data_IF_473641526497
#
_entry.id   IF_473641526497
#
_cell.length_a   1.000
_cell.length_b   1.000
_cell.length_c   1.000
_cell.angle_alpha   90.00
_cell.angle_beta   90.00
_cell.angle_gamma   90.00
#
_symmetry.space_group_name_H-M   'P 1'
#
loop_
_entity.id
_entity.type
_entity.pdbx_description
1 polymer ?
#
# COMPACT_ATOMS: atom_id res chain seq x y z
N UNK A 1 65.32 -75.74 29.48
CA UNK A 1 64.22 -76.54 30.65
C UNK A 1 63.87 -75.54 31.36
N UNK A 2 63.20 -75.51 32.24
CA UNK A 2 61.68 -75.98 32.30
C UNK A 2 60.81 -74.56 32.30
N UNK A 3 59.73 -74.54 31.80
CA UNK A 3 58.58 -74.48 32.78
C UNK A 3 58.34 -73.68 33.72
N UNK A 4 57.44 -72.87 34.05
CA UNK A 4 56.02 -72.48 33.91
C UNK A 4 55.84 -71.50 34.43
N UNK A 5 54.28 -70.89 33.89
CA UNK A 5 53.13 -70.15 34.42
C UNK A 5 53.21 -69.84 36.46
N UNK A 6 52.68 -68.94 36.98
CA UNK A 6 51.67 -67.78 35.98
C UNK A 6 51.30 -66.90 37.75
N UNK A 7 51.18 -65.90 37.85
CA UNK A 7 50.20 -65.23 38.91
C UNK A 7 50.32 -63.91 38.83
N UNK A 8 49.23 -63.40 38.38
CA UNK A 8 48.60 -61.32 38.47
C UNK A 8 47.68 -61.86 39.94
N UNK A 9 48.30 -60.57 40.65
CA UNK A 9 46.86 -59.57 40.27
C UNK A 9 47.57 -57.97 40.69
N UNK A 10 47.22 -56.89 39.75
CA UNK A 10 46.96 -55.56 40.51
C UNK A 10 47.65 -54.81 41.05
N UNK A 11 47.82 -53.93 39.56
CA UNK A 11 48.49 -52.78 40.07
C UNK A 11 47.37 -51.65 39.50
N UNK A 12 47.47 -50.94 40.65
CA UNK A 12 47.00 -49.35 40.69
C UNK A 12 48.02 -48.89 39.70
N UNK A 13 47.89 -47.85 38.34
CA UNK A 13 48.45 -46.85 38.11
C UNK A 13 47.89 -45.92 37.53
N UNK A 14 48.61 -44.66 38.28
CA UNK A 14 48.01 -43.35 37.77
C UNK A 14 49.10 -43.00 37.16
N UNK A 15 48.43 -42.45 35.37
CA UNK A 15 49.16 -42.64 33.96
C UNK A 15 49.17 -41.24 33.75
N UNK A 16 49.88 -40.11 34.14
CA UNK A 16 49.83 -38.86 33.41
C UNK A 16 50.24 -39.02 32.34
N UNK A 17 48.87 -38.75 31.04
CA UNK A 17 48.70 -38.07 29.97
C UNK A 17 48.94 -36.61 29.51
N UNK A 18 50.14 -35.95 28.88
CA UNK A 18 50.51 -35.10 28.34
C UNK A 18 48.89 -34.43 27.02
N UNK A 19 48.49 -33.20 27.29
CA UNK A 19 47.64 -33.15 26.42
C UNK A 19 48.17 -32.14 25.55
N UNK A 20 48.13 -32.35 23.67
CA UNK A 20 48.62 -31.46 23.08
C UNK A 20 47.53 -30.61 23.02
N UNK A 21 47.72 -29.39 22.47
CA UNK A 21 46.88 -28.32 22.61
C UNK A 21 47.12 -27.59 21.08
N UNK A 22 46.21 -27.72 19.80
CA UNK A 22 45.87 -27.56 19.03
C UNK A 22 45.71 -26.09 18.96
N UNK A 23 46.60 -25.48 18.13
CA UNK A 23 46.87 -23.90 17.87
C UNK A 23 45.46 -24.21 16.90
N UNK A 24 44.05 -23.62 16.98
CA UNK A 24 43.37 -23.10 15.99
C UNK A 24 43.12 -21.82 15.51
N UNK A 25 43.74 -21.11 14.39
CA UNK A 25 44.00 -19.70 13.79
C UNK A 25 41.92 -19.33 13.76
N UNK A 26 41.76 -18.20 15.16
CA UNK A 26 41.05 -17.51 15.23
C UNK A 26 41.09 -16.71 13.82
N UNK A 27 40.26 -17.19 12.80
CA UNK A 27 40.02 -16.40 11.85
C UNK A 27 38.12 -15.48 12.35
N UNK A 28 38.37 -14.51 12.90
CA UNK A 28 37.16 -13.80 13.60
C UNK A 28 36.77 -13.09 12.22
N UNK A 29 36.03 -14.11 11.07
CA UNK A 29 35.57 -13.34 10.01
C UNK A 29 33.95 -12.60 10.80
N UNK A 30 34.27 -11.93 11.40
CA UNK A 30 32.62 -10.88 11.65
C UNK A 30 32.61 -10.46 10.41
N UNK A 31 32.09 -11.20 9.42
CA UNK A 31 31.09 -10.78 8.47
C UNK A 31 30.02 -9.86 9.10
N UNK A 32 30.12 -8.41 9.67
CA UNK A 32 29.32 -7.74 9.57
C UNK A 32 27.66 -7.59 8.50
N UNK A 33 26.80 -8.70 8.83
CA UNK A 33 26.02 -9.04 8.27
C UNK A 33 25.42 -7.20 8.02
N UNK A 34 25.45 -6.34 7.37
CA UNK A 34 24.27 -5.52 7.25
C UNK A 34 22.99 -6.30 6.64
N UNK A 35 22.29 -6.77 7.60
CA UNK A 35 20.73 -7.00 7.09
C UNK A 35 20.19 -6.39 6.53
N UNK A 36 19.73 -6.23 5.80
CA UNK A 36 19.20 -5.40 4.81
C UNK A 36 17.62 -5.53 5.01
N UNK A 37 16.43 -5.04 5.85
CA UNK A 37 15.04 -5.31 5.24
C UNK A 37 15.08 -6.12 4.06
N UNK A 38 14.45 -7.23 4.53
CA UNK A 38 13.97 -8.53 3.31
C UNK A 38 12.88 -8.34 3.54
N UNK A 39 11.98 -9.07 2.36
CA UNK A 39 10.70 -9.13 2.31
C UNK A 39 10.62 -10.98 3.04
N UNK A 40 9.68 -11.03 3.76
CA UNK A 40 9.62 -12.48 4.16
C UNK A 40 8.58 -12.49 3.38
N UNK A 41 8.61 -14.05 3.11
CA UNK A 41 8.29 -14.78 2.03
C UNK A 41 6.85 -15.53 3.15
N UNK A 42 5.71 -15.34 3.13
CA UNK A 42 5.41 -16.20 4.06
C UNK A 42 3.90 -17.07 2.92
N UNK A 43 3.29 -18.20 3.82
CA UNK A 43 2.19 -18.94 3.91
C UNK A 43 1.22 -18.04 3.48
N UNK A 44 0.32 -17.91 2.08
CA UNK A 44 -1.07 -17.11 2.42
C UNK A 44 -2.13 -17.72 2.68
N UNK A 45 -3.18 -17.43 3.50
CA UNK A 45 -4.30 -18.49 3.51
C UNK A 45 -5.54 -17.95 2.07
N UNK A 46 -6.00 -19.43 1.54
CA UNK A 46 -6.90 -19.24 0.50
C UNK A 46 -8.10 -18.76 0.44
N UNK A 47 -8.38 -17.52 -0.20
CA UNK A 47 -9.85 -17.40 -0.42
C UNK A 47 -10.65 -17.70 -2.21
N UNK A 48 -11.40 -18.43 -2.21
CA UNK A 48 -12.00 -18.74 -2.94
C UNK A 48 -13.62 -18.08 -3.02
N UNK A 49 -14.08 -17.98 -4.14
CA UNK A 49 -15.30 -17.73 -4.29
C UNK A 49 -16.48 -18.81 -4.56
N UNK A 50 -17.30 -18.69 -4.21
CA UNK A 50 -18.63 -19.85 -4.34
C UNK A 50 -19.43 -19.16 -4.98
N UNK A 51 -20.87 -19.51 -4.68
CA UNK A 51 -21.86 -18.74 -5.07
C UNK A 51 -21.79 -17.27 -5.86
N UNK A 52 -22.21 -16.74 -6.69
CA UNK A 52 -22.63 -15.29 -7.51
C UNK A 52 -23.94 -15.24 -7.27
N UNK A 53 -24.61 -13.96 -7.10
CA UNK A 53 -25.91 -13.90 -7.27
C UNK A 53 -25.95 -12.11 -8.18
N UNK A 54 -26.96 -12.28 -8.36
CA UNK A 54 -27.64 -10.99 -8.61
C UNK A 54 -28.26 -10.10 -7.87
N UNK A 55 -27.47 -9.01 -8.01
CA UNK A 55 -28.17 -7.70 -7.15
C UNK A 55 -29.07 -6.51 -7.63
N UNK A 56 -29.92 -5.93 -7.57
CA UNK A 56 -30.62 -5.19 -8.03
C UNK A 56 -29.52 -3.75 -8.34
N UNK A 57 -29.57 -2.66 -9.62
CA UNK A 57 -28.86 -2.31 -10.28
C UNK A 57 -28.66 -0.99 -9.19
N UNK A 58 -27.34 -0.35 -9.09
CA UNK A 58 -27.12 0.71 -8.35
C UNK A 58 -28.01 2.21 -9.05
N UNK A 59 -28.26 3.15 -8.18
CA UNK A 59 -28.99 4.69 -8.41
C UNK A 59 -28.32 5.36 -8.91
N UNK A 60 -26.56 5.62 -8.65
CA UNK A 60 -25.51 6.15 -8.67
C UNK A 60 -25.62 8.00 -8.45
N UNK A 61 -26.41 8.13 -7.54
CA UNK A 61 -26.67 9.46 -7.04
C UNK A 61 -25.48 10.02 -6.11
N UNK A 62 -25.22 9.43 -5.44
CA UNK A 62 -23.91 10.88 -4.57
C UNK A 62 -22.39 11.06 -5.42
N UNK A 63 -21.98 11.72 -5.20
CA UNK A 63 -20.51 12.00 -5.36
C UNK A 63 -19.47 11.28 -4.51
N UNK A 64 -18.46 10.93 -5.14
CA UNK A 64 -17.23 10.33 -4.47
C UNK A 64 -16.95 11.40 -3.35
N UNK A 65 -16.89 10.87 -2.07
CA UNK A 65 -16.31 11.48 -0.97
C UNK A 65 -14.41 11.25 -1.13
N UNK A 66 -14.23 12.29 -1.22
CA UNK A 66 -12.77 12.53 -1.38
C UNK A 66 -11.93 12.33 -0.14
N UNK A 67 -12.66 13.12 0.93
CA UNK A 67 -12.62 13.09 1.94
C UNK A 67 -13.19 11.84 3.17
N UNK A 68 -12.51 10.90 3.15
CA UNK A 68 -13.14 9.57 4.49
C UNK A 68 -12.59 10.05 6.14
N UNK A 69 -13.24 10.04 6.55
CA UNK A 69 -13.18 10.62 8.06
C UNK A 69 -14.22 9.37 8.92
N UNK A 70 -13.18 8.86 10.05
CA UNK A 70 -13.47 7.92 10.56
C UNK A 70 -13.65 8.43 12.03
N UNK A 71 -14.69 7.72 12.67
CA UNK A 71 -14.58 8.27 14.56
C UNK A 71 -13.88 7.20 15.40
N UNK A 72 -14.04 6.55 14.74
CA UNK A 72 -13.19 4.95 15.40
C UNK A 72 -11.39 5.29 15.91
N UNK A 73 -11.10 5.97 16.52
CA UNK A 73 -9.36 5.86 16.25
C UNK A 73 -9.07 4.38 16.47
N UNK A 74 -7.30 4.69 16.57
CA UNK A 74 -6.34 3.30 16.87
C UNK A 74 -6.59 2.42 17.92
N UNK A 75 -7.37 2.90 18.54
CA UNK A 75 -7.51 2.17 20.12
C UNK A 75 -8.66 1.65 20.20
N UNK A 76 -9.82 2.07 19.38
CA UNK A 76 -11.51 1.96 19.08
C UNK A 76 -11.12 0.55 18.48
N UNK A 77 -10.01 0.63 17.22
CA UNK A 77 -9.52 -0.56 16.64
C UNK A 77 -8.87 -1.92 16.93
N UNK A 78 -7.69 -1.52 18.24
CA UNK A 78 -6.88 -2.66 18.29
C UNK A 78 -8.11 -3.13 19.69
N UNK A 79 -8.91 -2.68 20.40
CA UNK A 79 -10.01 -2.86 20.69
C UNK A 79 -11.16 -3.93 20.25
N UNK A 80 -11.63 -3.33 19.21
CA UNK A 80 -12.49 -4.00 18.36
C UNK A 80 -12.23 -5.48 18.41
N UNK A 81 -12.88 -6.28 18.65
CA UNK A 81 -13.22 -7.72 18.45
C UNK A 81 -12.50 -8.31 17.46
N UNK A 82 -11.97 -9.52 17.49
CA UNK A 82 -11.12 -10.14 16.36
C UNK A 82 -12.26 -10.95 15.29
N UNK A 83 -12.54 -10.54 14.20
CA UNK A 83 -13.58 -10.89 13.33
C UNK A 83 -13.98 -12.24 13.56
N UNK A 84 -14.93 -13.11 13.99
CA UNK A 84 -14.79 -14.61 13.68
C UNK A 84 -14.90 -15.07 12.08
N UNK A 85 -14.71 -16.48 11.71
CA UNK A 85 -14.44 -16.73 10.65
C UNK A 85 -15.95 -17.10 10.05
N UNK A 86 -17.10 -16.50 10.32
CA UNK A 86 -18.46 -16.51 9.32
C UNK A 86 -18.03 -14.40 9.40
N UNK A 87 -17.72 -13.92 10.44
CA UNK A 87 -17.52 -12.64 10.27
C UNK A 87 -16.43 -12.44 8.96
N UNK A 88 -15.44 -12.64 8.75
CA UNK A 88 -14.35 -12.81 8.02
C UNK A 88 -15.18 -13.21 6.72
N UNK A 89 -15.74 -14.49 6.83
CA UNK A 89 -16.30 -14.66 5.12
C UNK A 89 -17.34 -13.95 4.57
N UNK A 90 -18.11 -13.00 5.58
CA UNK A 90 -19.62 -12.19 5.35
C UNK A 90 -18.62 -10.65 4.78
N UNK A 91 -17.29 -10.50 5.42
CA UNK A 91 -16.86 -8.79 5.37
C UNK A 91 -15.80 -9.00 4.08
N UNK A 92 -15.10 -10.26 3.62
CA UNK A 92 -14.40 -10.82 2.47
C UNK A 92 -15.18 -11.30 1.14
N UNK A 93 -16.54 -11.44 1.46
CA UNK A 93 -17.85 -11.59 0.18
C UNK A 93 -17.49 -10.25 -0.55
N UNK A 94 -17.92 -10.06 -1.85
CA UNK A 94 -17.54 -9.12 -2.37
C UNK A 94 -18.82 -8.55 -3.65
N UNK A 95 -18.50 -7.46 -3.57
CA UNK A 95 -19.92 -7.28 -5.09
C UNK A 95 -18.77 -6.81 -6.18
N UNK A 96 -19.57 -6.85 -7.58
CA UNK A 96 -18.94 -6.62 -8.65
C UNK A 96 -19.92 -5.72 -9.72
N UNK A 97 -19.71 -4.77 -9.67
CA UNK A 97 -20.13 -3.98 -10.52
C UNK A 97 -19.40 -4.08 -12.09
N UNK A 98 -20.44 -4.64 -13.00
CA UNK A 98 -20.00 -4.37 -14.65
C UNK A 98 -19.83 -3.24 -15.04
N UNK A 99 -19.37 -3.17 -16.47
CA UNK A 99 -19.33 -2.04 -17.05
C UNK A 99 -20.70 -1.96 -17.81
N UNK A 100 -21.72 -2.81 -17.81
CA UNK A 100 -23.30 -2.54 -18.31
C UNK A 100 -23.91 -2.07 -17.41
N UNK A 101 -23.70 -1.81 -15.84
CA UNK A 101 -24.70 -1.43 -15.44
C UNK A 101 -25.07 -2.79 -14.09
N UNK A 102 -24.93 -4.14 -14.22
CA UNK A 102 -25.00 -5.26 -14.04
C UNK A 102 -24.47 -5.84 -12.79
N UNK A 103 -25.12 -5.43 -11.52
CA UNK A 103 -24.12 -5.84 -10.01
C UNK A 103 -24.58 -7.22 -9.83
N UNK A 104 -23.28 -7.91 -9.25
CA UNK A 104 -22.90 -9.00 -8.70
C UNK A 104 -22.78 -9.06 -6.99
N UNK A 105 -23.09 -10.24 -6.51
CA UNK A 105 -22.71 -10.42 -5.10
C UNK A 105 -21.55 -11.70 -5.08
N UNK A 106 -20.59 -11.74 -4.62
CA UNK A 106 -20.10 -12.99 -4.25
C UNK A 106 -19.69 -13.58 -3.34
N UNK A 107 -19.96 -14.45 -2.89
CA UNK A 107 -19.74 -15.25 -1.53
C UNK A 107 -18.87 -15.94 -1.57
N UNK A 108 -17.80 -16.19 -0.29
CA UNK A 108 -16.39 -16.70 -0.61
C UNK A 108 -16.54 -18.03 0.76
N UNK A 109 -15.32 -18.83 0.50
CA UNK A 109 -14.60 -19.35 1.27
C UNK A 109 -13.34 -19.16 1.72
N UNK A 110 -12.94 -19.28 3.21
CA UNK A 110 -11.43 -19.19 3.17
C UNK A 110 -11.28 -20.89 3.95
N UNK A 111 -9.62 -20.82 3.42
CA UNK A 111 -9.20 -22.24 3.71
C UNK A 111 -7.60 -21.92 4.44
N UNK A 112 -7.02 -22.47 5.13
CA UNK A 112 -5.97 -22.04 5.93
C UNK A 112 -5.78 -21.19 6.49
N UNK A 113 -6.49 -20.43 7.11
CA UNK A 113 -6.75 -19.63 7.98
C UNK A 113 -7.27 -20.09 9.46
N UNK A 114 -6.31 -19.85 10.44
CA UNK A 114 -6.91 -19.79 11.72
C UNK A 114 -6.81 -18.86 12.77
N UNK A 115 -8.49 -17.71 12.96
CA UNK A 115 -8.71 -16.84 13.74
C UNK A 115 -8.07 -16.74 14.91
N UNK A 116 -7.68 -18.09 15.31
CA UNK A 116 -7.07 -17.91 16.99
C UNK A 116 -5.37 -17.92 16.73
N UNK A 117 -4.73 -18.47 15.76
CA UNK A 117 -3.61 -18.07 15.92
C UNK A 117 -2.51 -16.39 15.76
N UNK A 118 -2.57 -16.21 16.94
CA UNK A 118 -1.72 -14.53 17.08
C UNK A 118 -0.40 -14.36 16.95
N UNK A 119 -0.57 -14.57 15.75
CA UNK A 119 0.29 -14.24 14.48
C UNK A 119 0.65 -12.60 13.58
N UNK A 120 -0.14 -11.88 14.42
CA UNK A 120 0.20 -10.86 14.01
C UNK A 120 0.84 -9.53 15.37
N UNK A 121 2.03 -9.10 14.41
CA UNK A 121 3.27 -7.95 15.83
C UNK A 121 2.66 -7.47 16.34
N UNK A 122 1.23 -6.30 16.07
CA UNK A 122 0.50 -5.60 16.37
C UNK A 122 0.77 -5.71 17.61
N UNK A 123 0.47 -6.11 18.58
CA UNK A 123 0.11 -6.11 19.82
C UNK A 123 0.86 -5.80 21.11
N UNK A 124 2.29 -5.79 20.22
CA UNK A 124 3.22 -5.64 21.75
C UNK A 124 3.78 -4.00 22.02
N UNK A 125 3.18 -3.07 21.93
CA UNK A 125 3.93 -1.79 22.51
C UNK A 125 3.21 -1.23 22.57
N UNK A 126 2.69 -0.32 24.19
CA UNK A 126 2.32 0.09 24.57
C UNK A 126 2.96 0.78 25.51
N UNK A 127 3.69 2.16 25.10
CA UNK A 127 4.07 3.08 26.48
C UNK A 127 3.65 4.46 26.79
N UNK A 128 3.32 4.86 28.02
CA UNK A 128 2.64 5.90 28.07
C UNK A 128 3.47 6.89 28.66
N UNK A 129 3.20 8.26 27.90
CA UNK A 129 3.97 9.20 28.64
C UNK A 129 3.04 11.02 28.51
N UNK A 130 3.72 11.35 30.20
CA UNK A 130 2.73 12.62 30.99
C UNK A 130 2.63 13.82 29.98
N UNK A 131 1.86 14.40 30.19
CA UNK A 131 1.01 15.58 29.25
C UNK A 131 1.33 17.10 29.85
N UNK A 132 1.51 17.82 28.51
CA UNK A 132 1.04 18.90 29.05
C UNK A 132 -0.12 19.57 27.58
N UNK A 133 -0.99 20.43 28.65
CA UNK A 133 -2.37 20.83 27.87
C UNK A 133 -1.99 22.27 26.16
N UNK A 134 -2.80 22.26 25.96
CA UNK A 134 -2.79 23.43 24.70
C UNK A 134 -3.98 23.14 24.36
N UNK A 135 -4.96 24.13 24.26
CA UNK A 135 -6.07 23.74 22.89
C UNK A 135 -6.05 24.10 21.57
N UNK A 136 -6.45 23.40 20.50
CA UNK A 136 -6.20 24.02 18.94
C UNK A 136 -7.45 23.49 18.32
N UNK A 137 -7.62 24.07 16.82
CA UNK A 137 -8.77 24.27 16.08
C UNK A 137 -8.17 23.72 14.91
N UNK A 138 -9.25 23.23 14.47
CA UNK A 138 -9.45 22.31 13.41
C UNK A 138 -8.65 22.98 11.38
N UNK A 139 -8.07 21.92 10.88
CA UNK A 139 -8.00 21.47 9.54
C UNK A 139 -6.33 21.72 9.21
N UNK A 140 -5.30 20.43 9.26
CA UNK A 140 -4.46 20.45 8.26
C UNK A 140 -4.80 18.84 7.68
N UNK A 141 -4.82 18.51 6.63
CA UNK A 141 -4.10 17.33 6.02
C UNK A 141 -2.66 17.13 5.90
N UNK A 142 -1.86 18.39 6.06
CA UNK A 142 -0.57 18.91 6.07
C UNK A 142 0.32 18.68 7.25
N UNK A 143 1.19 17.84 7.53
CA UNK A 143 1.72 17.94 8.90
C UNK A 143 2.54 18.86 8.87
N UNK A 144 3.02 20.52 9.58
CA UNK A 144 3.84 20.78 9.31
C UNK A 144 4.11 21.74 8.10
N UNK A 145 5.14 21.18 7.19
CA UNK A 145 5.79 22.09 6.59
C UNK A 145 5.40 21.20 5.29
N UNK A 146 4.67 21.33 4.15
CA UNK A 146 4.30 20.39 3.09
C UNK A 146 5.40 19.33 2.64
N UNK A 147 5.72 18.42 3.04
CA UNK A 147 6.40 17.60 2.02
C UNK A 147 6.10 16.72 0.84
N UNK A 148 5.25 17.32 0.55
CA UNK A 148 4.99 16.59 -1.32
C UNK A 148 5.74 17.47 -2.40
N UNK A 149 6.62 16.18 -2.77
CA UNK A 149 7.03 16.28 -4.31
C UNK A 149 6.60 16.27 -5.67
N UNK A 150 6.18 17.79 -6.05
CA UNK A 150 5.57 17.37 -7.41
C UNK A 150 6.86 17.55 -8.81
N UNK A 151 6.30 15.49 -9.23
CA UNK A 151 7.49 15.19 -10.44
C UNK A 151 7.12 16.06 -11.06
N UNK A 152 8.01 16.63 -11.90
CA UNK A 152 7.93 17.33 -13.09
C UNK A 152 9.10 16.63 -13.97
N UNK A 153 9.23 16.75 -15.24
CA UNK A 153 9.42 16.25 -16.42
C UNK A 153 9.31 15.18 -17.04
N UNK A 154 9.19 14.88 -17.83
CA UNK A 154 8.45 13.48 -18.89
C UNK A 154 9.64 12.56 -18.53
N UNK A 155 10.65 12.69 -18.27
CA UNK A 155 11.42 11.39 -17.93
C UNK A 155 11.53 10.92 -17.12
N UNK A 156 10.76 11.13 -15.63
CA UNK A 156 10.34 10.96 -14.53
C UNK A 156 8.66 10.13 -14.32
N UNK A 157 7.93 11.57 -14.96
CA UNK A 157 6.66 10.96 -14.48
C UNK A 157 6.59 9.29 -15.26
N UNK A 158 7.30 9.32 -16.50
CA UNK A 158 6.44 7.89 -17.83
C UNK A 158 7.75 6.46 -17.29
N UNK A 159 8.44 6.80 -15.96
CA UNK A 159 9.51 5.93 -15.72
C UNK A 159 8.77 5.21 -14.22
N UNK A 160 8.98 3.91 -13.97
CA UNK A 160 8.54 2.92 -12.98
C UNK A 160 9.60 3.85 -11.56
N UNK A 161 8.60 3.88 -10.34
CA UNK A 161 7.73 3.63 -10.23
C UNK A 161 6.55 4.53 -9.87
N UNK A 162 7.19 6.15 -10.70
CA UNK A 162 5.99 6.66 -10.96
C UNK A 162 4.87 6.84 -11.76
N UNK A 163 5.31 5.90 -12.83
CA UNK A 163 4.40 5.70 -14.23
C UNK A 163 3.21 4.79 -13.67
N UNK A 164 3.19 4.13 -12.62
CA UNK A 164 2.20 3.23 -11.86
C UNK A 164 1.29 4.00 -11.45
N UNK A 165 1.02 5.46 -10.91
CA UNK A 165 0.09 6.23 -10.45
C UNK A 165 -0.71 6.65 -11.69
N UNK A 166 -2.51 6.54 -11.53
CA UNK A 166 -3.34 6.88 -11.94
C UNK A 166 -4.34 7.57 -11.57
N UNK A 167 -4.99 8.55 -12.47
CA UNK A 167 -6.13 9.22 -12.08
C UNK A 167 -7.47 8.63 -11.99
N UNK A 168 -8.48 8.52 -11.09
CA UNK A 168 -9.82 8.27 -11.47
C UNK A 168 -10.34 9.01 -11.63
N UNK A 169 -11.61 9.27 -12.89
CA UNK A 169 -12.57 10.10 -13.54
C UNK A 169 -13.16 10.35 -11.97
N UNK A 170 -13.78 10.08 -10.89
CA UNK A 170 -14.32 10.09 -9.58
C UNK A 170 -13.28 11.34 -8.86
N UNK A 171 -12.49 11.39 -9.40
CA UNK A 171 -11.80 12.45 -8.71
C UNK A 171 -10.70 11.90 -7.39
N UNK A 172 -10.55 10.58 -7.34
CA UNK A 172 -9.35 9.77 -6.55
C UNK A 172 -8.46 9.48 -7.85
N UNK A 173 -7.39 8.73 -7.30
CA UNK A 173 -6.23 8.00 -7.45
C UNK A 173 -5.78 6.99 -7.35
N UNK A 174 -5.07 6.02 -7.89
CA UNK A 174 -4.70 4.78 -8.14
C UNK A 174 -3.60 3.97 -8.66
N UNK A 175 -3.02 2.51 -8.03
CA UNK A 175 -2.21 2.42 -8.66
C UNK A 175 -2.12 0.91 -9.40
N UNK A 176 -1.35 0.99 -10.65
CA UNK A 176 -1.20 -0.54 -11.69
C UNK A 176 -0.50 -1.51 -10.89
N UNK A 177 -1.51 -2.55 -10.31
CA UNK A 177 -0.72 -3.79 -9.93
C UNK A 177 -0.95 -4.91 -10.82
N UNK A 178 -1.27 -4.73 -12.14
CA UNK A 178 -1.10 -5.37 -12.89
C UNK A 178 -1.72 -5.67 -14.45
N UNK A 179 -1.59 -5.97 -15.80
CA UNK A 179 -1.80 -5.54 -16.72
C UNK A 179 -2.50 -4.72 -17.13
N UNK A 180 -4.26 -5.35 -16.75
CA UNK A 180 -5.83 -4.63 -16.87
C UNK A 180 -6.20 -4.18 -15.34
N UNK A 181 -5.09 -4.02 -14.29
CA UNK A 181 -5.91 -4.47 -12.70
C UNK A 181 -5.19 -3.42 -12.07
N UNK A 182 -6.00 -2.08 -11.44
CA UNK A 182 -5.83 -1.03 -10.93
C UNK A 182 -6.15 -1.22 -9.46
N UNK A 183 -5.65 -0.79 -8.41
CA UNK A 183 -5.73 -1.08 -6.90
C UNK A 183 -6.67 0.99 -6.54
N UNK A 184 -7.07 0.91 -5.83
CA UNK A 184 -8.02 2.10 -5.21
C UNK A 184 -8.47 2.00 -3.86
N UNK A 185 -9.09 2.89 -3.02
CA UNK A 185 -9.88 2.89 -2.01
C UNK A 185 -11.31 2.22 -2.60
N UNK A 186 -12.35 2.23 -2.18
CA UNK A 186 -13.47 1.52 -2.23
C UNK A 186 -15.03 2.82 -2.19
N UNK A 187 -14.23 4.06 -1.25
CA UNK A 187 -14.64 5.21 -1.12
C UNK A 187 -14.82 6.06 -2.55
N UNK A 188 -13.51 5.40 -3.26
CA UNK A 188 -13.61 6.15 -4.81
C UNK A 188 -14.77 5.95 -5.50
N UNK A 189 -15.18 4.82 -5.50
CA UNK A 189 -16.41 4.19 -6.50
C UNK A 189 -17.70 3.80 -5.52
N UNK A 190 -17.63 3.78 -4.48
CA UNK A 190 -18.76 3.14 -3.15
C UNK A 190 -19.03 4.14 -2.32
N UNK A 191 -20.29 4.84 -1.42
CA UNK A 191 -20.17 5.51 -0.53
C UNK A 191 -20.59 4.95 0.66
N UNK A 192 -20.88 3.27 0.65
CA UNK A 192 -21.08 2.58 1.56
C UNK A 192 -22.40 2.31 1.69
N UNK A 193 -23.47 2.77 0.86
CA UNK A 193 -24.84 2.17 0.86
C UNK A 193 -24.96 2.39 -0.57
N UNK A 194 -24.49 2.72 -1.94
CA UNK A 194 -24.81 3.19 -3.23
C UNK A 194 -22.99 3.22 -3.77
N UNK A 195 -23.30 2.94 -5.60
CA UNK A 195 -22.04 3.05 -5.72
C UNK A 195 -21.95 4.67 -6.34
N UNK A 196 -21.13 5.34 -6.49
CA UNK A 196 -21.29 6.79 -6.74
C UNK A 196 -21.09 7.55 -8.31
N UNK A 197 -21.85 8.48 -8.35
CA UNK A 197 -21.80 8.63 -9.91
C UNK A 197 -20.66 8.67 -10.64
N UNK A 198 -20.84 8.16 -12.01
CA UNK A 198 -19.75 8.09 -12.49
C UNK A 198 -19.28 6.76 -12.47
N UNK A 199 -19.75 5.91 -11.68
CA UNK A 199 -18.87 4.77 -11.04
C UNK A 199 -19.11 3.37 -12.14
N UNK A 200 -20.42 3.45 -12.81
CA UNK A 200 -20.78 2.80 -14.04
C UNK A 200 -19.72 2.71 -15.31
N UNK A 201 -19.38 3.89 -15.52
CA UNK A 201 -18.65 4.40 -17.05
C UNK A 201 -17.45 4.77 -16.06
N UNK A 202 -17.00 4.13 -15.03
CA UNK A 202 -15.71 5.04 -14.45
C UNK A 202 -14.50 4.92 -15.59
N UNK A 203 -13.47 5.50 -15.55
CA UNK A 203 -12.44 5.79 -16.18
C UNK A 203 -10.84 6.10 -15.46
N UNK A 204 -10.01 5.48 -15.79
CA UNK A 204 -8.72 5.43 -15.55
C UNK A 204 -7.84 5.93 -16.43
N UNK A 205 -7.00 7.20 -15.96
CA UNK A 205 -6.27 8.29 -16.75
C UNK A 205 -5.18 8.07 -16.37
N UNK A 206 -4.38 7.80 -17.38
CA UNK A 206 -3.07 7.65 -17.62
C UNK A 206 -2.03 8.85 -17.98
N UNK A 207 -1.22 9.52 -16.99
CA UNK A 207 -0.15 10.62 -18.27
C UNK A 207 0.16 10.09 -19.11
N UNK A 208 0.11 11.12 -19.92
CA UNK A 208 0.99 11.15 -21.21
C UNK A 208 1.59 12.39 -21.97
N UNK A 209 2.83 12.11 -22.77
CA UNK A 209 2.99 13.62 -23.67
C UNK A 209 1.61 14.04 -24.20
N UNK A 210 1.66 15.19 -24.61
CA UNK A 210 0.81 16.01 -25.54
C UNK A 210 2.01 16.16 -26.84
N UNK A 211 1.36 15.25 -27.89
CA UNK A 211 2.60 14.90 -29.07
C UNK A 211 2.33 16.83 -29.55
N UNK A 212 3.46 17.49 -29.52
CA UNK A 212 2.88 18.50 -30.75
C UNK A 212 2.63 18.05 -32.00
N UNK A 213 1.58 18.50 -32.57
CA UNK A 213 1.00 18.48 -33.97
C UNK A 213 2.39 19.53 -34.52
N UNK A 214 3.67 18.15 -35.65
CA UNK A 214 4.36 18.81 -36.56
C UNK A 214 3.74 19.60 -38.18
N UNK A 215 2.94 20.86 -37.23
CA UNK A 215 2.19 21.60 -38.79
C UNK A 215 2.11 22.52 -37.59
N UNK A 216 2.45 23.76 -37.76
CA UNK A 216 2.63 25.05 -38.14
C UNK A 216 3.68 25.99 -37.84
N UNK A 217 4.27 26.72 -38.68
CA UNK A 217 5.27 27.55 -38.61
C UNK A 217 6.52 27.86 -38.15
N UNK A 218 7.75 27.49 -38.32
CA UNK A 218 8.82 28.15 -38.51
C UNK A 218 8.58 29.35 -39.21
N UNK A 219 8.08 30.11 -38.76
CA UNK A 219 8.48 31.76 -38.78
C UNK A 219 7.98 32.87 -37.51
N UNK A 220 8.31 33.72 -36.94
CA UNK A 220 8.80 34.60 -36.30
C UNK A 220 9.15 34.38 -34.73
N UNK A 221 10.32 34.21 -34.24
CA UNK A 221 10.59 35.49 -33.97
C UNK A 221 12.40 35.63 -34.07
N UNK A 222 12.62 35.92 -35.37
CA UNK A 222 13.93 36.78 -34.82
C UNK A 222 13.88 38.21 -34.63
N UNK A 223 15.24 38.57 -34.01
CA UNK A 223 15.27 39.80 -34.12
C UNK A 223 14.26 41.22 -33.27
N UNK A 224 14.63 41.51 -31.88
CA UNK A 224 15.19 42.74 -31.70
C UNK A 224 15.95 43.07 -30.28
N UNK A 225 17.06 42.41 -29.88
CA UNK A 225 17.72 43.03 -29.12
C UNK A 225 17.68 44.73 -29.09
N UNK A 226 17.07 45.41 -28.87
CA UNK A 226 17.65 46.84 -28.47
C UNK A 226 18.20 46.30 -27.14
N UNK A 227 18.91 47.22 -26.51
CA UNK A 227 19.88 47.13 -25.01
C UNK A 227 18.63 47.55 -24.13
N UNK A 228 18.91 46.67 -23.07
CA UNK A 228 18.95 47.11 -21.69
C UNK A 228 18.95 46.52 -21.04
N UNK A 229 20.01 46.93 -20.25
CA UNK A 229 20.75 46.29 -19.03
C UNK A 229 19.48 46.33 -17.94
N UNK A 230 19.50 45.17 -17.43
CA UNK A 230 19.11 44.89 -16.02
C UNK A 230 18.87 43.95 -15.19
N UNK A 231 20.13 42.87 -14.54
CA UNK A 231 20.65 42.01 -13.89
C UNK A 231 19.66 41.85 -12.64
N UNK A 232 18.48 40.60 -13.17
CA UNK A 232 17.63 39.99 -12.12
C UNK A 232 17.86 38.36 -12.35
N UNK A 233 17.82 38.12 -11.23
CA UNK A 233 17.77 36.34 -11.34
C UNK A 233 16.44 35.97 -11.95
N UNK A 234 16.05 35.12 -13.32
CA UNK A 234 14.95 34.72 -13.64
C UNK A 234 14.04 34.25 -12.84
N UNK A 235 12.47 34.88 -12.81
CA UNK A 235 11.74 34.34 -12.16
C UNK A 235 11.75 32.45 -12.20
N UNK A 236 11.73 31.66 -11.23
CA UNK A 236 11.44 30.44 -11.57
C UNK A 236 10.06 30.18 -11.87
N UNK A 237 9.60 29.90 -13.44
CA UNK A 237 8.33 29.57 -13.68
C UNK A 237 8.28 27.72 -13.54
N UNK A 238 7.07 27.77 -12.16
CA UNK A 238 7.44 26.12 -12.30
C UNK A 238 7.13 25.76 -13.61
N UNK A 239 7.42 24.16 -13.83
CA UNK A 239 7.16 23.57 -15.05
C UNK A 239 6.09 23.23 -15.17
N UNK A 240 5.61 23.29 -16.09
CA UNK A 240 4.12 24.03 -16.67
C UNK A 240 3.46 22.38 -16.79
N UNK A 241 2.10 21.78 -16.06
CA UNK A 241 1.92 20.41 -16.16
C UNK A 241 1.46 20.70 -17.66
N UNK A 242 1.10 21.57 -18.65
CA UNK A 242 0.57 21.78 -20.11
C UNK A 242 1.31 21.20 -21.16
N UNK A 243 2.25 20.32 -20.30
CA UNK A 243 3.39 19.33 -21.42
C UNK A 243 2.26 17.81 -21.54
N UNK A 244 1.11 17.44 -20.23
CA UNK A 244 1.39 16.41 -20.14
C UNK A 244 -0.48 16.13 -20.31
N UNK A 245 -1.24 15.55 -20.40
CA UNK A 245 -2.42 14.50 -20.41
C UNK A 245 -2.76 13.39 -20.16
N UNK A 246 -4.26 12.91 -19.50
CA UNK A 246 -4.79 11.89 -19.64
C UNK A 246 -4.73 11.46 -20.71
N UNK A 247 -4.67 10.15 -20.73
CA UNK A 247 -4.81 9.63 -22.06
C UNK A 247 -6.14 8.22 -20.88
N UNK A 248 -7.10 8.15 -21.23
CA UNK A 248 -8.08 7.24 -20.32
C UNK A 248 -8.59 5.78 -21.02
N UNK A 249 -8.56 4.81 -20.64
CA UNK A 249 -9.74 3.78 -20.21
C UNK A 249 -10.43 3.33 -19.35
N UNK A 250 -11.79 3.27 -20.13
CA UNK A 250 -12.87 2.45 -19.40
C UNK A 250 -12.62 1.31 -18.20
N UNK A 251 -12.91 1.22 -16.88
CA UNK A 251 -13.10 0.00 -16.63
C UNK A 251 -14.14 -0.94 -16.95
N UNK A 252 -13.49 -2.37 -16.88
CA UNK A 252 -14.72 -3.37 -17.31
C UNK A 252 -15.14 -3.85 -16.24
N UNK A 253 -14.81 -3.67 -14.88
CA UNK A 253 -15.37 -4.51 -14.05
C UNK A 253 -14.91 -3.63 -12.65
N UNK A 254 -15.21 -3.93 -11.87
CA UNK A 254 -15.17 -2.92 -10.16
C UNK A 254 -15.79 -3.93 -9.01
N UNK A 255 -14.25 -4.15 -8.45
CA UNK A 255 -14.48 -5.29 -7.02
C UNK A 255 -14.92 -4.42 -5.85
N UNK A 256 -15.72 -4.82 -4.87
CA UNK A 256 -15.64 -3.82 -3.77
C UNK A 256 -15.98 -5.18 -2.83
N UNK A 257 -14.95 -5.02 -1.73
CA UNK A 257 -15.62 -6.00 -0.47
C UNK A 257 -16.58 -5.34 0.35
N UNK A 258 -17.85 -6.63 0.68
CA UNK A 258 -19.08 -6.25 1.63
C UNK A 258 -18.31 -5.48 2.85
N UNK A 259 -16.95 -5.82 3.28
CA UNK A 259 -16.54 -5.18 4.85
C UNK A 259 -16.59 -3.61 4.52
N UNK A 260 -16.58 -3.15 3.41
CA UNK A 260 -16.73 -1.62 2.85
C UNK A 260 -18.20 -1.18 3.26
N UNK A 261 -18.73 -1.84 2.96
CA UNK A 261 -20.85 -2.02 2.60
C UNK A 261 -21.43 -1.94 3.84
N UNK A 262 -20.70 -2.89 4.27
CA UNK A 262 -21.89 -3.42 6.10
C UNK A 262 -20.75 -2.45 6.81
N UNK A 263 -19.29 -2.26 6.94
CA UNK A 263 -18.80 -1.67 8.00
C UNK A 263 -19.06 -0.11 8.47
N UNK A 264 -20.12 0.56 7.48
CA UNK A 264 -20.35 1.96 7.80
C UNK A 264 -21.23 2.19 8.77
N UNK A 265 -22.06 1.05 8.91
CA UNK A 265 -23.03 1.10 10.21
C UNK A 265 -22.61 0.86 11.29
N UNK A 266 -21.12 0.28 11.75
CA UNK A 266 -20.36 0.17 12.97
C UNK A 266 -19.13 0.82 12.88
N UNK A 267 -18.39 1.52 12.11
CA UNK A 267 -16.76 2.76 12.09
C UNK A 267 -15.86 1.55 11.74
N UNK A 268 -15.96 0.39 11.25
CA UNK A 268 -15.16 -0.40 10.80
C UNK A 268 -14.90 -0.63 9.43
N UNK A 269 -15.70 0.48 8.81
CA UNK A 269 -15.77 0.47 6.87
C UNK A 269 -14.17 0.43 6.68
N UNK A 270 -13.55 1.59 7.26
CA UNK A 270 -12.13 2.07 7.13
C UNK A 270 -11.43 0.94 6.73
N UNK A 271 -11.30 -0.06 7.43
CA UNK A 271 -10.54 -1.66 7.33
C UNK A 271 -10.48 -1.96 6.05
N UNK A 272 -12.11 -2.28 5.33
CA UNK A 272 -11.72 -2.59 3.87
C UNK A 272 -12.31 -1.52 2.72
N UNK A 273 -12.06 -0.51 3.05
CA UNK A 273 -11.74 0.61 2.08
C UNK A 273 -10.36 0.59 1.17
N UNK A 274 -10.82 -0.60 0.57
CA UNK A 274 -10.14 -1.29 -0.85
C UNK A 274 -10.91 -1.77 -1.92
N UNK A 275 -10.91 -1.45 -3.28
CA UNK A 275 -11.45 -1.93 -4.71
C UNK A 275 -10.16 -2.09 -5.36
N UNK A 276 -10.37 -3.00 -6.43
CA UNK A 276 -10.08 -3.55 -7.41
C UNK A 276 -10.27 -2.95 -8.49
N UNK A 277 -10.04 -2.53 -9.88
CA UNK A 277 -10.67 -2.17 -11.20
C UNK A 277 -10.09 -3.05 -12.01
N UNK A 278 -10.76 -3.95 -12.95
CA UNK A 278 -10.41 -4.62 -14.17
C UNK A 278 -10.85 -3.52 -15.61
N UNK A 279 -9.74 -2.88 -15.97
CA UNK A 279 -9.55 -2.53 -17.37
C UNK A 279 -9.88 -2.97 -18.61
N UNK A 280 -11.07 -2.67 -19.35
CA UNK A 280 -11.19 -3.07 -20.94
C UNK A 280 -10.46 -3.56 -21.58
N UNK A 281 -8.75 -3.06 -21.68
CA UNK A 281 -7.56 -3.17 -22.42
C UNK A 281 -6.71 -3.22 -21.23
N UNK A 282 -5.35 -3.78 -21.98
CA UNK A 282 -4.42 -3.83 -21.29
C UNK A 282 -3.60 -2.81 -21.37
N UNK A 283 -2.41 -1.66 -20.39
CA UNK A 283 -2.30 -0.46 -20.10
C UNK A 283 -0.90 -0.91 -20.71
N UNK A 284 -0.60 -1.50 -21.03
CA UNK A 284 0.81 -2.40 -21.73
C UNK A 284 2.05 -0.84 -20.91
N UNK A 285 2.00 -0.79 -19.57
CA UNK A 285 2.91 -0.25 -18.44
C UNK A 285 3.72 -1.39 -17.49
N UNK A 286 4.83 -1.12 -16.71
CA UNK A 286 5.26 -2.08 -15.66
C UNK A 286 4.04 -1.10 -14.76
N UNK A 287 3.53 -2.37 -13.91
CA UNK A 287 3.06 -2.34 -12.98
C UNK A 287 3.96 -2.90 -11.46
N UNK A 288 3.15 -2.22 -10.67
CA UNK A 288 4.03 -2.81 -8.96
C UNK A 288 3.06 -4.42 -8.71
N UNK A 289 3.97 -4.86 -8.10
CA UNK A 289 3.66 -6.00 -7.30
C UNK A 289 2.68 -5.99 -6.14
N UNK A 290 1.88 -6.87 -5.78
CA UNK A 290 1.61 -6.99 -4.29
C UNK A 290 1.97 -7.13 -3.43
N UNK A 291 2.36 -7.02 -2.29
CA UNK A 291 3.14 -7.35 -0.71
C UNK A 291 2.16 -7.72 0.18
N UNK A 292 2.59 -8.74 1.46
CA UNK A 292 1.64 -8.25 2.42
C UNK A 292 2.43 -7.12 3.43
N UNK A 293 1.93 -6.53 4.01
CA UNK A 293 2.66 -5.28 5.24
C UNK A 293 2.94 -5.85 6.03
N UNK A 294 3.88 -5.69 5.98
CA UNK A 294 4.92 -6.11 7.28
C UNK A 294 4.78 -4.63 8.65
N UNK A 295 5.06 -5.28 9.46
CA UNK A 295 4.71 -4.21 11.03
C UNK A 295 5.29 -3.00 10.77
N UNK A 296 5.05 -1.91 10.61
CA UNK A 296 5.85 -0.82 10.89
C UNK A 296 7.53 -0.55 11.58
N UNK A 297 7.25 -1.38 12.32
CA UNK A 297 8.87 -1.62 13.28
C UNK A 297 9.91 -1.87 11.77
N UNK A 298 9.22 -3.06 10.89
CA UNK A 298 9.57 -3.98 9.82
C UNK A 298 10.34 -3.21 8.71
N UNK A 299 9.07 -1.84 8.53
CA UNK A 299 9.64 -1.20 7.57
C UNK A 299 11.02 -0.41 7.53
N UNK A 300 12.09 -0.09 6.06
CA UNK A 300 13.14 -0.15 6.29
C UNK A 300 13.27 1.64 6.52
N UNK A 301 13.73 1.74 8.24
CA UNK A 301 13.65 3.44 8.52
C UNK A 301 11.91 4.14 8.56
N UNK A 302 11.28 2.91 8.97
CA UNK A 302 9.59 2.89 9.44
C UNK A 302 9.16 3.63 8.41
N UNK A 303 9.51 3.78 6.72
CA UNK A 303 9.38 4.77 5.93
C UNK A 303 8.38 3.89 4.46
N UNK A 304 7.33 4.66 4.17
CA UNK A 304 6.55 4.40 3.31
C UNK A 304 6.78 5.65 2.40
N UNK A 305 6.23 4.81 1.25
CA UNK A 305 5.97 5.85 -0.20
C UNK A 305 4.96 5.98 -0.90
N UNK A 306 4.38 6.93 -1.31
CA UNK A 306 3.24 6.81 -2.27
C UNK A 306 3.19 8.21 -3.36
N UNK A 307 2.64 7.67 -4.47
CA UNK A 307 2.55 8.24 -5.42
C UNK A 307 0.97 8.54 -6.39
N UNK A 308 0.57 10.03 -6.26
CA UNK A 308 -0.94 10.32 -6.35
C UNK A 308 -1.05 11.62 -7.15
N UNK A 309 -2.75 11.87 -7.01
CA UNK A 309 -3.22 12.88 -8.18
C UNK A 309 -4.34 13.80 -6.65
N UNK A 310 -3.16 14.75 -6.31
CA UNK A 310 -3.87 15.55 -5.47
C UNK A 310 -4.60 17.22 -5.82
N UNK A 311 -5.82 17.05 -5.36
CA UNK A 311 -6.97 18.27 -6.28
C UNK A 311 -6.30 19.86 -6.18
N UNK A 312 -5.10 19.80 -5.10
CA UNK A 312 -5.17 21.54 -5.16
C UNK A 312 -2.88 21.17 -6.23
N UNK A 313 -3.12 20.19 -6.80
CA UNK A 313 -2.17 20.33 -7.64
C UNK A 313 -2.73 19.20 -8.76
N UNK A 314 -3.98 20.04 -9.70
CA UNK A 314 -4.55 19.51 -10.92
C UNK A 314 -3.32 19.36 -12.49
N UNK A 315 -3.64 17.46 -12.61
CA UNK A 315 -2.62 17.76 -13.19
C UNK A 315 -1.07 17.13 -13.36
N UNK A 316 -1.12 17.11 -11.98
CA UNK A 316 0.52 17.17 -11.54
C UNK A 316 0.80 15.79 -10.57
N UNK A 317 1.55 15.07 -10.67
CA UNK A 317 1.67 13.55 -10.32
C UNK A 317 2.34 14.07 -8.76
N UNK A 318 1.75 14.48 -7.37
CA UNK A 318 2.68 13.82 -6.75
C UNK A 318 3.20 12.94 -5.79
N UNK A 319 4.82 13.16 -5.32
CA UNK A 319 5.62 12.44 -4.76
C UNK A 319 5.51 12.11 -3.11
N UNK A 320 5.08 10.70 -1.99
CA UNK A 320 5.74 11.56 -1.23
C UNK A 320 6.60 10.59 -0.55
N UNK A 321 6.86 10.75 0.63
CA UNK A 321 7.33 9.77 1.83
C UNK A 321 7.26 10.31 2.95
N UNK A 322 7.05 9.03 4.34
CA UNK A 322 7.10 9.80 5.38
C UNK A 322 7.29 8.25 6.35
N UNK A 323 7.61 8.66 8.09
CA UNK A 323 7.40 6.81 8.58
C UNK A 323 6.03 7.00 8.94
N UNK A 324 5.93 5.54 9.20
CA UNK A 324 4.74 5.09 9.06
C UNK A 324 5.04 5.35 11.08
N UNK A 325 3.84 5.12 11.67
CA UNK A 325 3.59 5.36 13.05
C UNK A 325 3.05 4.74 13.39
N UNK A 326 1.83 4.55 13.87
CA UNK A 326 0.99 3.16 14.68
C UNK A 326 0.27 2.74 13.48
N UNK A 327 -0.02 1.31 14.18
CA UNK A 327 -0.99 0.13 13.27
C UNK A 327 -2.15 -0.78 13.78
N UNK A 328 -2.66 -1.22 13.34
CA UNK A 328 -3.67 -1.57 14.03
C UNK A 328 -3.45 -3.02 12.81
N UNK A 329 -4.38 -4.49 12.76
CA UNK A 329 -4.22 -5.47 12.22
C UNK A 329 -4.49 -5.01 10.37
N UNK A 330 -5.20 -3.98 10.09
CA UNK A 330 -5.97 -3.68 9.15
C UNK A 330 -5.37 -1.92 8.28
N UNK A 331 -4.93 -1.33 9.32
CA UNK A 331 -4.80 0.02 9.41
C UNK A 331 -3.22 0.23 9.72
N UNK A 332 -2.63 1.59 8.76
CA UNK A 332 -1.39 1.53 8.57
C UNK A 332 -1.52 3.20 9.10
N UNK A 333 -1.59 4.24 10.02
CA UNK A 333 -1.19 5.28 10.84
C UNK A 333 0.00 6.15 10.03
N UNK A 334 0.03 6.96 9.42
CA UNK A 334 0.91 8.06 8.68
C UNK A 334 1.27 9.22 9.22
N UNK A 335 2.12 9.81 8.08
CA UNK A 335 2.15 11.43 8.62
C UNK A 335 2.79 12.18 6.97
N UNK A 336 1.95 11.21 6.37
CA UNK A 336 2.47 11.53 4.75
C UNK A 336 1.63 12.85 4.29
N UNK A 337 1.79 14.22 4.08
CA UNK A 337 1.38 15.13 3.57
C UNK A 337 0.23 14.56 2.30
N UNK A 338 -0.84 14.53 2.36
CA UNK A 338 -1.94 14.55 1.40
C UNK A 338 -3.22 15.38 1.36
N UNK A 339 -3.81 15.79 0.10
CA UNK A 339 -5.06 16.64 -0.08
C UNK A 339 -5.36 15.37 -0.94
N UNK A 340 -7.44 16.10 -0.55
CA UNK A 340 -8.77 15.21 -1.64
C UNK A 340 -8.07 15.06 -2.75
N UNK A 341 -8.26 13.90 -3.25
CA UNK A 341 -7.77 13.39 -4.58
C UNK A 341 -6.96 12.42 -4.47
N UNK A 342 -5.87 12.09 -3.97
CA UNK A 342 -4.20 11.21 -3.32
C UNK A 342 -5.01 10.29 -3.07
N UNK A 343 -6.27 10.12 -2.42
CA UNK A 343 -7.02 8.79 -2.34
C UNK A 343 -7.29 7.46 -3.34
N UNK A 344 -7.23 6.55 -2.62
CA UNK A 344 -6.47 4.96 -3.73
C UNK A 344 -5.49 5.14 -3.99
N UNK A 345 -4.16 5.96 -4.00
CA UNK A 345 -2.63 5.66 -4.22
C UNK A 345 -2.62 4.41 -2.76
N UNK A 346 -1.76 3.49 -4.14
CA UNK A 346 -0.91 2.45 -3.26
C UNK A 346 0.85 2.96 -2.91
N UNK A 347 0.08 2.81 -1.13
CA UNK A 347 1.01 2.82 -0.47
C UNK A 347 2.48 1.51 -0.45
N UNK A 348 3.67 1.81 -0.67
CA UNK A 348 4.06 0.83 -0.97
C UNK A 348 5.91 1.16 -0.22
N UNK A 349 6.28 -0.15 -0.26
CA UNK A 349 7.91 -0.46 0.57
C UNK A 349 8.77 -0.65 -0.27
N UNK A 350 9.98 -0.12 -0.08
CA UNK A 350 11.24 -0.45 -1.35
C UNK A 350 11.98 -1.93 0.05
N UNK A 351 11.93 -3.24 -0.32
CA UNK A 351 12.85 -4.37 0.33
C UNK A 351 13.59 -5.19 -0.43
N UNK A 352 14.50 -5.40 0.35
CA UNK A 352 15.43 -6.73 -0.17
C UNK A 352 14.39 -7.99 -1.22
N UNK A 353 14.60 -8.23 -1.96
CA UNK A 353 14.08 -9.72 -2.15
C UNK A 353 15.17 -10.81 -2.46
N UNK A 354 15.39 -11.26 -1.37
CA UNK A 354 16.37 -12.64 -1.30
C UNK A 354 16.62 -13.35 -2.38
N UNK A 355 15.56 -13.96 -2.59
CA UNK A 355 15.09 -14.82 -3.59
C UNK A 355 15.57 -14.15 -5.04
N UNK A 356 15.18 -13.30 -5.31
CA UNK A 356 15.97 -12.10 -6.34
C UNK A 356 17.20 -11.69 -6.18
N UNK A 357 17.66 -11.80 -5.43
CA UNK A 357 18.88 -10.65 -4.92
C UNK A 357 18.96 -9.19 -5.63
N UNK A 358 17.97 -8.55 -5.20
CA UNK A 358 17.45 -7.51 -5.76
C UNK A 358 16.71 -6.84 -4.58
N UNK A 359 16.23 -5.61 -4.73
CA UNK A 359 15.61 -4.37 -4.71
C UNK A 359 14.22 -4.53 -5.03
N UNK A 360 13.07 -4.87 -4.39
CA UNK A 360 11.92 -4.67 -5.21
C UNK A 360 10.92 -3.91 -4.40
N UNK A 361 10.00 -2.89 -5.01
CA UNK A 361 8.91 -2.44 -4.00
C UNK A 361 7.88 -2.97 -4.61
N UNK A 362 6.70 -3.42 -3.68
CA UNK A 362 5.47 -3.98 -3.89
C UNK A 362 4.55 -2.70 -3.01
N UNK A 363 3.91 -2.64 -3.15
CA UNK A 363 2.19 -2.12 -2.87
C UNK A 363 1.77 -2.60 -1.68
N UNK A 364 1.94 -2.38 -0.25
CA UNK A 364 1.66 -2.96 1.04
C UNK A 364 0.41 -2.24 1.40
N UNK A 365 -0.02 -1.41 0.85
CA UNK A 365 -1.53 -0.92 1.20
C UNK A 365 -2.28 0.05 0.38
N UNK A 366 -3.51 0.62 0.75
CA UNK A 366 -4.12 1.66 -0.20
C UNK A 366 -4.31 2.57 0.28
N UNK A 367 -3.68 3.89 0.24
CA UNK A 367 -4.15 5.28 0.89
C UNK A 367 -5.53 5.35 1.01
N UNK A 368 -6.11 5.72 2.14
CA UNK A 368 -8.11 6.16 2.56
C UNK A 368 -7.98 7.29 2.50
N UNK A 369 -7.51 7.76 3.88
CA UNK A 369 -7.87 9.06 4.03
C UNK A 369 -7.24 10.05 5.22
N UNK A 370 -8.11 10.73 5.74
CA UNK A 370 -7.15 11.23 6.95
C UNK A 370 -8.61 10.94 8.38
N UNK A 371 -7.53 10.83 9.25
CA UNK A 371 -8.53 10.35 10.52
C UNK A 371 -7.87 11.78 11.98
N UNK A 372 -9.01 11.80 12.41
CA UNK A 372 -8.89 12.57 14.23
C UNK A 372 -8.86 11.84 15.27
N UNK A 373 -7.89 11.81 16.45
CA UNK A 373 -8.22 11.33 16.90
C UNK A 373 -8.14 12.17 18.04
N UNK A 374 -8.73 12.55 19.09
CA UNK A 374 -8.67 12.63 20.60
C UNK A 374 -8.56 11.98 21.25
N UNK A 375 -7.34 12.26 21.94
CA UNK A 375 -6.81 11.43 23.20
C UNK A 375 -6.47 12.09 24.06
N UNK A 376 -6.49 11.97 25.43
CA UNK A 376 -6.52 12.95 26.70
C UNK A 376 -6.54 14.44 26.52
N UNK A 377 -7.55 14.98 25.56
CA UNK A 377 -7.79 16.39 25.13
C UNK A 377 -6.92 17.03 24.37
N UNK A 378 -6.09 16.40 23.67
CA UNK A 378 -5.13 16.55 22.13
C UNK A 378 -5.88 16.14 21.01
N UNK A 379 -6.15 16.81 20.07
CA UNK A 379 -6.65 16.29 18.91
C UNK A 379 -4.93 15.69 17.65
N UNK A 380 -4.62 14.39 17.46
CA UNK A 380 -4.06 13.58 16.76
C UNK A 380 -4.42 13.67 15.56
N UNK A 381 -3.97 14.39 14.34
CA UNK A 381 -4.62 14.16 12.94
C UNK A 381 -3.56 12.57 12.43
N UNK A 382 -4.22 11.72 11.62
CA UNK A 382 -3.20 10.73 11.20
C UNK A 382 -4.00 11.05 9.62
N UNK A 383 -2.90 10.34 9.14
CA UNK A 383 -3.50 9.67 7.36
C UNK A 383 -3.21 8.53 7.38
N UNK A 384 -4.18 7.83 6.81
CA UNK A 384 -4.40 6.49 7.45
C UNK A 384 -4.33 5.59 5.85
N UNK A 385 -3.36 4.45 6.09
CA UNK A 385 -3.61 3.50 4.49
C UNK A 385 -4.66 1.92 5.33
N UNK A 386 -5.34 1.54 4.54
CA UNK A 386 -5.14 0.26 4.64
C UNK A 386 -4.50 -0.72 3.99
N UNK A 387 -4.08 -1.26 5.16
CA UNK A 387 -3.12 -2.76 5.64
C UNK A 387 -3.31 -3.78 4.25
N UNK A 388 -2.33 -4.29 3.33
CA UNK A 388 -2.70 -5.55 2.65
C UNK A 388 -2.24 -6.83 3.89
N UNK A 389 -2.83 -7.15 3.84
CA UNK A 389 -3.33 -8.37 5.25
C UNK A 389 -2.98 -9.39 4.21
N UNK A 390 -2.61 -10.60 5.08
CA UNK A 390 -2.72 -12.04 4.15
C UNK A 390 -3.96 -12.50 3.68
N UNK A 391 -5.46 -12.15 4.23
CA UNK A 391 -6.39 -12.47 3.31
C UNK A 391 -6.69 -11.53 2.51
N UNK A 392 -6.36 -9.77 2.59
CA UNK A 392 -6.66 -9.22 1.73
C UNK A 392 -5.74 -9.86 0.54
N UNK A 393 -4.55 -10.06 0.80
CA UNK A 393 -3.46 -10.09 -0.42
C UNK A 393 -4.06 -11.83 -0.87
N UNK A 394 -4.64 -12.79 -0.94
CA UNK A 394 -5.23 -13.50 -1.31
C UNK A 394 -6.56 -13.53 -2.07
N UNK A 395 -7.48 -12.05 -2.11
CA UNK A 395 -8.45 -12.02 -1.88
C UNK A 395 -8.24 -11.17 -3.39
N UNK A 396 -6.97 -10.20 -3.40
CA UNK A 396 -6.68 -9.10 -4.56
C UNK A 396 -6.03 -9.81 -5.38
N UNK A 397 -4.89 -10.64 -4.89
CA UNK A 397 -4.21 -11.28 -5.82
C UNK A 397 -5.68 -12.44 -6.40
N UNK A 398 -6.10 -13.29 -6.22
CA UNK A 398 -7.27 -13.93 -6.67
C UNK A 398 -8.50 -12.87 -7.73
N UNK A 399 -8.19 -11.76 -7.26
CA UNK A 399 -9.17 -11.09 -8.50
C UNK A 399 -8.14 -10.56 -9.75
N UNK A 400 -6.91 -10.67 -9.76
CA UNK A 400 -5.98 -10.24 -10.49
C UNK A 400 -5.57 -11.53 -11.21
N UNK A 401 -5.39 -12.48 -10.78
CA UNK A 401 -4.82 -13.63 -11.31
C UNK A 401 -5.94 -14.42 -12.13
N UNK A 402 -7.50 -14.80 -11.37
CA UNK A 402 -7.93 -15.51 -11.57
C UNK A 402 -7.79 -17.20 -10.99
N UNK A 403 -7.36 -17.06 -10.51
CA UNK A 403 -6.63 -18.14 -9.69
C UNK A 403 -5.88 -18.61 -8.53
N UNK A 404 -6.13 -18.84 -7.26
CA UNK A 404 -5.49 -19.14 -6.18
C UNK A 404 -3.96 -19.65 -6.15
N UNK A 405 -4.01 -20.44 -7.02
CA UNK A 405 -2.27 -21.23 -7.02
C UNK A 405 -1.43 -20.27 -7.00
N UNK A 406 -1.39 -19.22 -7.92
CA UNK A 406 -0.33 -18.10 -8.14
C UNK A 406 -0.49 -17.15 -7.16
N UNK A 407 -1.68 -17.45 -5.43
CA UNK A 407 -1.56 -16.59 -4.79
C UNK A 407 -1.18 -17.16 -3.49
N UNK A 408 -0.71 -18.31 -3.37
CA UNK A 408 0.11 -19.19 -2.16
C UNK A 408 1.03 -18.45 -1.44
N UNK A 409 1.75 -17.61 -2.07
CA UNK A 409 3.06 -16.83 -1.33
C UNK A 409 2.92 -15.15 -1.86
N UNK A 410 3.29 -14.36 -1.05
CA UNK A 410 2.86 -12.97 -0.50
C UNK A 410 4.25 -12.28 0.00
#
# INVERSE_FOLDING_TARGET
MPRSRAELPRLTGLLVLLFLLPVFPFSSSSSSSSSHPQWVLQRIPVVIPQHTEARPAPHFLSQARLDVTSTCDPECHKKAPHPSYWDLRSLLAYETLHSNGRLTETAIRIYGYNPNSNTTPAYLTGSSGKAERSHVRRKRQIFGHDGRFSIAGQDFLLKYPFSVAVKLSTGCSGTLVGDRHVLTAAHCVHDGKNYVKGAQRLRVGFLKPKQRDTQQSSFHLLSNFTNHVEGGPSPYAPPTSDIMKFQWIRAKRTHVPKGWIKGNANDIGMDYDYALLELKKPHKRRHMKLGVSPPAQGLPGRRVHFSGFDNDRPGQLVYRFCRAGEETSDLLYQHCDAQPGASGSGVYARMWDGRRRRWERKVIGVFSGHQWVERQGASQEFNVAVRITPLKYAQICYWIKGNFMDCREG
#
